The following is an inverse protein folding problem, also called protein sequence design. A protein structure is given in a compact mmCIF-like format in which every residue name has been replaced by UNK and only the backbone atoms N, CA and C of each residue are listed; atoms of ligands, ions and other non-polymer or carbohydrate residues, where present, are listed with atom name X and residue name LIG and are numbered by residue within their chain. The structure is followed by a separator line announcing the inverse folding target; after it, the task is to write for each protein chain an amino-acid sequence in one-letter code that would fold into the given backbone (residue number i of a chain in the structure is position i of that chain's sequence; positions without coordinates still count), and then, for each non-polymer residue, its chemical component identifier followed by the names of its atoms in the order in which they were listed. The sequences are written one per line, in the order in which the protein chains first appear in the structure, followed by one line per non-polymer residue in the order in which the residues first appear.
data_IF_480240241874
#
_entry.id   IF_480240241874
#
_cell.length_a   1.000
_cell.length_b   1.000
_cell.length_c   1.000
_cell.angle_alpha   90.00
_cell.angle_beta   90.00
_cell.angle_gamma   90.00
#
_symmetry.space_group_name_H-M   'P 1'
#
loop_
_entity.id
_entity.type
_entity.pdbx_description
1 polymer ?
#
# COMPACT_ATOMS: atom_id res chain seq x y z
N UNK A 1 -13.06 -20.32 7.24
CA UNK A 1 -12.41 -19.99 6.57
C UNK A 1 -10.56 -20.39 6.73
N UNK A 2 -10.34 -20.93 5.45
CA UNK A 2 -9.14 -22.00 5.84
C UNK A 2 -8.20 -21.08 5.64
N UNK A 3 -7.29 -20.88 6.69
CA UNK A 3 -5.64 -20.16 6.45
C UNK A 3 -5.26 -20.59 5.80
N UNK A 4 -4.93 -20.48 4.91
CA UNK A 4 -3.28 -20.26 3.63
C UNK A 4 -2.19 -19.80 4.55
N UNK A 5 -1.27 -20.78 5.64
CA UNK A 5 -0.40 -20.29 5.73
C UNK A 5 0.55 -20.81 4.26
N UNK A 6 1.53 -19.38 4.23
CA UNK A 6 2.85 -19.39 3.55
C UNK A 6 3.55 -20.87 3.98
N UNK A 7 3.24 -22.01 3.28
CA UNK A 7 4.32 -23.25 3.25
C UNK A 7 5.71 -22.70 2.66
N UNK A 8 6.89 -22.41 2.96
CA UNK A 8 8.22 -22.82 3.08
C UNK A 8 8.64 -24.04 2.43
N UNK A 9 8.00 -24.60 1.52
CA UNK A 9 8.23 -25.79 1.17
C UNK A 9 9.89 -26.12 0.40
N UNK A 10 11.17 -26.31 1.56
CA UNK A 10 12.19 -27.04 1.05
C UNK A 10 12.57 -28.42 0.37
N UNK A 11 12.38 -28.39 -0.53
CA UNK A 11 12.94 -28.98 -1.24
C UNK A 11 14.06 -29.68 -1.46
N UNK A 12 14.87 -30.60 -1.24
CA UNK A 12 16.41 -30.74 -1.36
C UNK A 12 16.32 -32.26 -2.20
N UNK A 13 16.95 -31.57 -3.44
CA UNK A 13 17.11 -32.38 -4.31
C UNK A 13 18.15 -32.18 -5.44
N UNK A 14 19.58 -32.85 -5.27
CA UNK A 14 20.28 -32.27 -6.76
C UNK A 14 20.42 -31.16 -7.15
N UNK A 15 21.16 -30.65 -6.03
CA UNK A 15 21.99 -28.76 -6.27
C UNK A 15 21.06 -27.68 -6.62
N UNK A 16 19.94 -27.82 -6.47
CA UNK A 16 19.22 -26.30 -6.41
C UNK A 16 18.24 -26.20 -5.36
N UNK A 17 17.66 -25.01 -4.71
CA UNK A 17 16.79 -24.63 -3.54
C UNK A 17 15.76 -23.80 -4.45
N UNK A 18 14.36 -24.76 -4.12
CA UNK A 18 13.29 -23.82 -4.47
C UNK A 18 12.75 -22.77 -3.44
N UNK A 19 12.86 -21.59 -4.00
CA UNK A 19 11.93 -20.52 -3.00
C UNK A 19 11.01 -19.89 -3.38
N UNK A 20 9.41 -20.12 -2.82
CA UNK A 20 8.26 -19.79 -3.21
C UNK A 20 7.65 -18.55 -2.27
N UNK A 21 7.28 -17.67 -3.14
CA UNK A 21 6.17 -16.27 -2.69
C UNK A 21 5.61 -16.22 -2.85
N UNK A 22 4.18 -15.36 -2.37
CA UNK A 22 3.45 -15.21 -2.28
C UNK A 22 3.30 -13.61 -3.21
N UNK A 23 2.69 -13.35 -4.08
CA UNK A 23 2.50 -12.03 -4.70
C UNK A 23 1.57 -12.08 -4.87
N UNK A 24 0.09 -12.54 -4.92
CA UNK A 24 -1.22 -12.45 -4.94
C UNK A 24 -1.30 -11.15 -6.14
N UNK A 25 -2.65 -10.40 -5.98
CA UNK A 25 -2.77 -9.54 -6.73
C UNK A 25 -1.91 -7.81 -6.86
N UNK A 26 -0.93 -8.22 -6.08
CA UNK A 26 0.02 -7.05 -5.57
C UNK A 26 0.45 -6.41 -7.01
N UNK A 27 1.24 -7.28 -8.02
CA UNK A 27 1.77 -6.24 -8.82
C UNK A 27 0.76 -5.95 -9.83
N UNK A 28 -0.37 -6.44 -10.13
CA UNK A 28 -1.87 -5.73 -10.66
C UNK A 28 -1.66 -4.14 -9.94
N UNK A 29 -1.52 -4.38 -8.82
CA UNK A 29 -2.07 -3.11 -7.79
C UNK A 29 -0.84 -2.41 -8.32
N UNK A 30 0.83 -2.61 -7.81
CA UNK A 30 1.43 -1.60 -8.01
C UNK A 30 1.34 -0.81 -9.06
N UNK A 31 1.27 -1.81 -10.31
CA UNK A 31 1.13 -0.89 -11.46
C UNK A 31 0.15 -0.12 -11.70
N UNK A 32 -0.89 0.18 -11.32
CA UNK A 32 -1.97 1.29 -10.74
C UNK A 32 -1.82 2.10 -10.04
N UNK A 33 -0.96 1.80 -8.94
CA UNK A 33 -0.29 2.66 -7.64
C UNK A 33 0.33 3.64 -8.35
N UNK A 34 1.36 2.99 -9.18
CA UNK A 34 2.44 3.51 -9.75
C UNK A 34 2.58 4.79 -11.11
N UNK A 35 1.31 4.20 -11.53
CA UNK A 35 0.74 4.94 -13.10
C UNK A 35 0.13 5.97 -12.53
N UNK A 36 -0.50 5.87 -11.24
CA UNK A 36 -1.23 6.84 -10.91
C UNK A 36 -0.68 7.81 -10.06
N UNK A 37 0.50 7.40 -9.52
CA UNK A 37 1.68 8.43 -8.94
C UNK A 37 1.02 8.80 -7.45
N UNK A 38 0.59 8.02 -7.21
CA UNK A 38 0.41 7.88 -5.74
C UNK A 38 1.09 8.15 -4.75
N UNK A 39 2.05 7.73 -4.76
CA UNK A 39 3.26 7.82 -3.48
C UNK A 39 3.71 9.13 -3.92
N UNK A 40 4.04 9.92 -4.71
CA UNK A 40 4.50 11.19 -5.08
C UNK A 40 3.33 12.45 -4.40
N UNK A 41 1.97 12.03 -4.81
CA UNK A 41 0.82 12.28 -4.41
C UNK A 41 0.55 12.84 -2.76
N UNK A 42 0.54 11.50 -2.33
CA UNK A 42 1.18 11.63 -0.45
C UNK A 42 2.44 12.54 -0.34
N UNK A 43 3.02 12.23 -0.75
CA UNK A 43 4.40 12.95 -0.40
C UNK A 43 4.30 14.23 -0.41
N UNK A 44 3.78 14.87 -1.37
CA UNK A 44 3.48 16.41 -1.72
C UNK A 44 2.55 16.84 0.01
N UNK A 45 1.09 15.89 -0.41
CA UNK A 45 0.45 16.77 1.20
C UNK A 45 0.27 16.12 2.29
N UNK A 46 1.34 14.90 2.70
CA UNK A 46 1.04 14.34 3.95
C UNK A 46 2.65 14.47 4.06
N UNK A 47 2.95 15.62 4.92
CA UNK A 47 4.30 15.97 5.85
C UNK A 47 4.99 15.03 6.43
N UNK A 48 6.54 14.39 5.92
CA UNK A 48 7.07 13.25 6.41
C UNK A 48 8.18 14.13 7.32
N UNK A 49 8.47 13.77 8.48
CA UNK A 49 9.79 14.54 9.27
C UNK A 49 11.25 13.63 8.47
N UNK A 50 12.22 14.93 8.01
CA UNK A 50 13.25 13.78 7.45
C UNK A 50 14.25 12.52 8.30
N UNK A 51 14.00 12.68 9.37
CA UNK A 51 14.19 11.43 10.57
C UNK A 51 13.46 10.21 10.66
N UNK A 52 12.32 10.22 9.63
CA UNK A 52 11.50 8.99 9.59
C UNK A 52 12.07 8.16 8.82
N UNK A 53 12.74 7.13 9.11
CA UNK A 53 13.11 5.71 8.71
C UNK A 53 11.87 5.11 7.05
N UNK A 54 11.19 4.89 7.84
CA UNK A 54 9.94 4.64 6.98
C UNK A 54 8.75 6.16 6.85
N UNK A 55 8.58 6.55 5.14
CA UNK A 55 7.65 7.90 5.50
C UNK A 55 6.19 7.77 5.56
N UNK A 56 5.63 8.66 5.80
CA UNK A 56 4.05 8.61 6.11
C UNK A 56 3.59 8.30 4.54
N UNK A 57 3.54 9.16 3.29
CA UNK A 57 3.31 7.91 2.57
C UNK A 57 3.97 6.91 2.19
N UNK A 58 5.00 6.01 2.09
CA UNK A 58 5.44 4.75 2.17
C UNK A 58 4.35 3.88 3.19
N UNK A 59 4.04 4.25 4.80
CA UNK A 59 3.35 3.62 5.44
C UNK A 59 1.60 3.70 4.72
N UNK A 60 1.10 5.21 4.53
CA UNK A 60 -0.27 4.53 4.11
C UNK A 60 -0.05 4.02 3.21
N UNK A 61 0.55 4.23 1.92
CA UNK A 61 0.73 3.08 0.69
C UNK A 61 0.89 1.17 0.90
N UNK A 62 1.82 1.24 2.07
CA UNK A 62 1.14 -0.11 2.97
C UNK A 62 -0.06 -0.43 2.98
N UNK A 63 -0.96 0.47 3.87
CA UNK A 63 -2.23 0.29 4.46
C UNK A 63 -2.94 0.12 3.50
N UNK A 64 -3.11 1.21 2.35
CA UNK A 64 -3.65 0.82 1.23
C UNK A 64 -4.09 -0.66 0.47
N UNK A 65 -2.29 -0.80 0.08
CA UNK A 65 -2.49 -2.49 -0.15
C UNK A 65 -2.86 -2.96 0.60
N UNK A 66 -2.80 -3.28 2.12
CA UNK A 66 -3.11 -4.40 2.93
C UNK A 66 -5.01 -4.41 3.00
N UNK A 67 -5.08 -3.11 3.07
CA UNK A 67 -6.74 -3.11 2.71
C UNK A 67 -7.74 -3.23 1.70
N UNK A 68 -6.82 -3.77 0.12
CA UNK A 68 -7.38 -4.16 -0.77
C UNK A 68 -7.13 -5.72 -1.19
N UNK A 69 -6.08 -6.21 -0.28
CA UNK A 69 -5.52 -7.49 -0.57
C UNK A 69 -6.50 -8.12 0.81
N UNK A 70 -6.29 -7.95 2.07
CA UNK A 70 -6.85 -8.61 2.64
C UNK A 70 -7.30 -8.05 3.93
N UNK A 71 -7.41 -7.24 4.34
CA UNK A 71 -7.80 -6.39 4.93
C UNK A 71 -7.60 -6.19 6.48
N UNK A 72 -6.66 -6.69 6.72
CA UNK A 72 -6.13 -6.96 8.30
C UNK A 72 -5.84 -6.04 8.97
N UNK A 73 -6.05 -5.96 10.03
CA UNK A 73 -6.12 -4.91 11.51
C UNK A 73 -4.60 -4.03 11.28
N UNK A 74 -4.78 -2.94 11.44
CA UNK A 74 -3.01 -2.24 11.72
C UNK A 74 -2.29 -3.17 12.77
N UNK A 75 -3.10 -3.57 13.52
CA UNK A 75 -1.22 -4.03 14.90
C UNK A 75 -0.87 -5.27 13.88
N UNK A 76 -1.47 -5.58 13.20
CA UNK A 76 -1.24 -7.19 11.90
C UNK A 76 -0.40 -6.61 10.78
N UNK A 77 -0.48 -5.62 10.36
CA UNK A 77 0.47 -5.24 9.08
C UNK A 77 1.61 -6.04 8.55
N UNK A 78 2.71 -6.15 9.94
CA UNK A 78 3.80 -6.55 9.88
C UNK A 78 3.70 -8.25 9.25
N UNK A 79 2.75 -8.93 10.14
CA UNK A 79 2.36 -10.36 9.79
C UNK A 79 1.96 -10.58 8.30
N UNK A 80 1.48 -9.46 7.51
CA UNK A 80 0.37 -9.29 6.48
C UNK A 80 1.57 -8.89 5.52
N UNK A 81 2.09 -8.06 5.64
CA UNK A 81 3.67 -7.70 4.59
C UNK A 81 4.60 -9.04 4.69
N UNK A 82 4.72 -9.49 5.73
CA UNK A 82 5.85 -10.76 5.63
C UNK A 82 5.44 -11.66 5.09
N UNK A 83 3.83 -12.31 4.79
CA UNK A 83 3.34 -12.79 4.23
C UNK A 83 3.72 -12.89 2.38
N UNK A 84 4.37 -12.07 2.13
CA UNK A 84 4.37 -11.66 0.52
C UNK A 84 5.74 -11.52 0.39
N UNK A 85 5.80 -11.64 -0.75
CA UNK A 85 7.30 -11.00 -1.63
C UNK A 85 7.38 -9.58 -1.29
N UNK A 86 9.30 -9.65 -1.05
CA UNK A 86 9.45 -8.66 -0.87
C UNK A 86 9.38 -7.18 -1.17
N UNK A 87 9.29 -6.21 -0.85
CA UNK A 87 8.63 -5.11 -1.86
C UNK A 87 7.37 -4.99 -2.38
N UNK A 88 6.19 -6.12 -2.51
CA UNK A 88 5.50 -5.94 -3.07
C UNK A 88 4.22 -4.74 -2.22
N UNK A 89 4.72 -4.81 -1.02
CA UNK A 89 4.01 -3.83 -0.40
C UNK A 89 4.40 -2.19 -0.75
N UNK A 90 5.56 -2.14 -1.61
CA UNK A 90 6.41 -0.86 -1.83
C UNK A 90 7.00 0.03 -0.74
N UNK A 91 7.86 -1.53 0.45
CA UNK A 91 8.73 -1.15 1.24
C UNK A 91 9.25 -2.31 1.22
N UNK A 92 10.98 -2.12 1.21
CA UNK A 92 11.80 -3.22 1.17
C UNK A 92 12.12 -3.85 2.90
N UNK A 93 12.57 -5.04 3.41
CA UNK A 93 13.07 -6.00 4.01
C UNK A 93 12.82 -4.89 5.45
N UNK A 94 14.07 -4.16 5.49
CA UNK A 94 14.47 -3.53 6.20
C UNK A 94 13.19 -2.17 6.74
N UNK A 95 13.02 -1.63 5.88
CA UNK A 95 11.20 -0.94 6.71
C UNK A 95 10.11 -1.47 7.09
N UNK A 96 10.25 -2.62 6.55
CA UNK A 96 9.54 -3.43 7.36
C UNK A 96 8.89 -3.66 8.47
N UNK A 97 10.34 -4.00 9.46
CA UNK A 97 11.09 -4.06 10.98
C UNK A 97 10.39 -3.32 11.78
N UNK A 98 10.42 -1.58 10.48
CA UNK A 98 10.39 -0.38 11.43
C UNK A 98 8.37 0.12 11.23
N UNK A 99 7.96 -0.73 10.50
CA UNK A 99 6.36 -0.90 10.53
C UNK A 99 5.47 -1.14 11.55
N UNK A 100 5.59 0.08 12.10
CA UNK A 100 4.69 -0.23 13.78
C UNK A 100 3.28 0.26 13.61
N UNK A 101 2.24 -0.18 14.35
CA UNK A 101 1.43 -0.05 14.45
C UNK A 101 0.62 1.59 14.35
N UNK A 102 2.12 2.13 15.72
CA UNK A 102 2.20 3.61 16.11
C UNK A 102 2.32 4.26 15.04
N UNK A 103 3.41 3.62 13.50
CA UNK A 103 3.96 4.35 12.84
C UNK A 103 2.57 5.01 11.64
N UNK A 104 1.98 3.54 11.55
CA UNK A 104 0.93 3.51 10.41
C UNK A 104 0.08 4.52 11.54
N UNK A 105 -0.22 4.39 12.93
CA UNK A 105 -1.78 5.59 13.45
C UNK A 105 -1.19 7.06 13.30
N UNK A 106 0.08 7.09 13.39
CA UNK A 106 0.83 8.62 12.96
C UNK A 106 0.83 9.30 11.51
N UNK A 107 0.78 7.59 10.71
CA UNK A 107 0.63 8.45 9.23
C UNK A 107 -0.90 8.65 8.77
N UNK A 108 -1.73 8.44 9.35
CA UNK A 108 -3.49 8.56 9.23
C UNK A 108 -3.45 9.46 10.02
N UNK A 109 -3.16 10.08 11.24
CA UNK A 109 -3.40 11.37 12.18
C UNK A 109 -2.71 12.39 10.98
N UNK A 110 -1.67 12.25 10.16
CA UNK A 110 -0.95 13.26 9.47
C UNK A 110 -1.84 13.21 8.00
N UNK A 111 -2.50 12.10 7.80
CA UNK A 111 -3.62 12.33 6.26
C UNK A 111 -4.73 13.07 7.20
N UNK A 112 -5.06 13.19 8.36
CA UNK A 112 -6.27 13.29 8.39
C UNK A 112 -5.91 15.15 9.21
N UNK A 113 -4.66 15.59 8.83
CA UNK A 113 -4.63 16.92 9.21
C UNK A 113 -3.99 17.42 7.98
N UNK A 114 -3.90 16.99 6.76
CA UNK A 114 -3.51 17.03 5.88
C UNK A 114 -5.20 17.96 5.11
N UNK A 115 -4.39 18.61 4.12
CA UNK A 115 -5.69 19.17 2.94
C UNK A 115 -6.21 18.45 2.11
N UNK A 116 -7.29 17.53 2.90
CA UNK A 116 -7.25 16.21 2.17
C UNK A 116 -8.47 16.24 0.91
N UNK A 117 -9.02 17.88 0.53
CA UNK A 117 -9.82 18.10 -0.08
C UNK A 117 -8.51 18.19 -1.38
N UNK A 118 -7.33 19.08 -1.45
CA UNK A 118 -6.46 19.28 -2.31
C UNK A 118 -6.21 18.24 -2.72
N UNK A 119 -5.65 17.23 -2.08
CA UNK A 119 -5.01 16.08 -2.53
C UNK A 119 -6.12 14.70 -2.74
N UNK A 120 -7.35 15.16 -2.56
CA UNK A 120 -7.94 14.38 -3.20
C UNK A 120 -8.58 14.86 -4.59
N UNK A 121 -8.78 16.14 -4.98
CA UNK A 121 -8.90 16.41 -6.16
C UNK A 121 -7.65 16.67 -7.12
N UNK A 122 -6.29 16.77 -6.62
CA UNK A 122 -5.23 16.24 -7.47
C UNK A 122 -5.07 14.64 -7.87
N UNK A 123 -5.67 13.79 -6.74
CA UNK A 123 -5.89 12.39 -7.47
C UNK A 123 -7.05 12.18 -8.35
N UNK A 124 -7.86 13.01 -8.49
CA UNK A 124 -9.29 12.64 -9.56
C UNK A 124 -8.37 13.36 -10.80
N UNK A 125 -7.82 14.37 -11.13
CA UNK A 125 -7.46 14.80 -11.75
C UNK A 125 -6.10 14.24 -12.63
N UNK A 126 -5.66 13.71 -11.82
CA UNK A 126 -4.56 12.68 -11.86
C UNK A 126 -5.15 11.33 -13.04
N UNK A 127 -6.21 10.76 -12.27
CA UNK A 127 -7.05 10.06 -12.95
C UNK A 127 -7.69 9.96 -14.15
N UNK A 128 -8.17 11.31 -14.55
CA UNK A 128 -8.80 11.79 -16.03
C UNK A 128 -7.62 11.97 -16.96
N UNK A 129 -6.13 12.52 -16.21
CA UNK A 129 -5.29 12.72 -17.24
C UNK A 129 -4.87 11.28 -17.57
N UNK A 130 -4.31 10.82 -16.82
CA UNK A 130 -3.42 9.26 -16.84
C UNK A 130 -4.06 8.20 -17.61
N UNK A 131 -5.51 8.12 -17.14
CA UNK A 131 -6.73 6.82 -17.46
C UNK A 131 -7.53 7.45 -18.55
N UNK A 132 -7.58 8.92 -18.94
CA UNK A 132 -8.46 9.54 -20.17
C UNK A 132 -9.66 9.25 -19.95
N UNK A 133 -10.23 9.55 -18.65
CA UNK A 133 -11.28 9.25 -17.71
C UNK A 133 -12.23 10.89 -17.96
N UNK A 134 -13.18 11.08 -18.35
CA UNK A 134 -13.53 12.17 -18.83
C UNK A 134 -15.34 12.44 -17.39
N UNK A 135 -14.91 13.44 -17.24
CA UNK A 135 -15.68 14.09 -15.66
C UNK A 135 -17.22 15.01 -16.85
N UNK A 136 -17.86 14.57 -17.83
CA UNK A 136 -19.15 15.22 -18.51
C UNK A 136 -20.00 14.46 -17.65
N UNK A 137 -20.03 13.50 -17.01
CA UNK A 137 -21.09 12.38 -16.58
C UNK A 137 -21.07 11.81 -14.73
N UNK A 138 -21.80 12.84 -13.98
CA UNK A 138 -21.85 12.24 -12.55
C UNK A 138 -23.00 11.61 -12.40
N UNK A 139 -22.70 10.39 -11.65
CA UNK A 139 -23.95 9.83 -10.93
C UNK A 139 -24.05 10.15 -9.38
N UNK A 140 -24.07 10.76 -8.70
CA UNK A 140 -24.67 10.83 -7.28
C UNK A 140 -25.68 10.06 -6.66
N UNK A 141 -25.24 8.93 -5.83
CA UNK A 141 -25.85 8.20 -5.19
C UNK A 141 -25.75 8.12 -3.72
N UNK A 142 -27.12 8.75 -3.32
CA UNK A 142 -27.26 9.50 -2.03
C UNK A 142 -27.36 7.80 -1.58
N UNK A 143 -26.93 7.35 -0.29
CA UNK A 143 -27.72 5.94 0.72
C UNK A 143 -28.00 6.99 1.56
N UNK A 144 -29.72 6.80 2.01
CA UNK A 144 -30.48 7.00 3.25
C UNK A 144 -29.91 5.91 3.75
#
# INVERSE_FOLDING_TARGET
MARSQASTSTAKGAGFTLHTERLGPLPLINHFIERLGLHDTLSRHVASDARCAVSHASALGVLLRSIIVEREPIYRQQETVHGFADGMFGIGERDMALLSDDRLGRALDRLFDADRTALLTELVLSVGQRFGVRFDEFHNDSTT
#
